data_IF_424452469401
#
_entry.id   IF_424452469401
#
_cell.length_a   1.000
_cell.length_b   1.000
_cell.length_c   1.000
_cell.angle_alpha   90.00
_cell.angle_beta   90.00
_cell.angle_gamma   90.00
#
_symmetry.space_group_name_H-M   'P 1'
#
loop_
_entity.id
_entity.type
_entity.pdbx_description
1 polymer ?
#
# COMPACT_ATOMS: atom_id res chain seq x y z
N UNK A 1 14.41 -16.55 22.97
CA UNK A 1 12.80 -16.13 23.17
C UNK A 1 12.54 -16.83 24.75
N UNK A 2 11.53 -15.92 25.12
CA UNK A 2 10.86 -16.73 26.75
C UNK A 2 9.64 -16.48 26.74
N UNK A 3 8.41 -17.49 27.70
CA UNK A 3 7.41 -17.53 27.34
C UNK A 3 7.24 -16.56 29.25
N UNK A 4 6.00 -15.51 28.75
CA UNK A 4 5.45 -14.45 29.85
C UNK A 4 4.42 -15.09 30.37
N UNK A 5 4.04 -14.90 31.54
CA UNK A 5 3.03 -15.35 31.81
C UNK A 5 2.35 -13.88 32.58
N UNK A 6 1.11 -13.66 32.16
CA UNK A 6 0.29 -12.65 32.36
C UNK A 6 -1.07 -12.87 33.29
N UNK A 7 -1.23 -12.83 34.31
CA UNK A 7 -2.62 -12.84 35.10
C UNK A 7 -3.40 -11.29 34.46
N UNK A 8 -5.00 -11.79 33.94
CA UNK A 8 -5.60 -10.97 33.30
C UNK A 8 -7.43 -11.50 33.80
N UNK A 9 -7.52 -10.91 35.46
CA UNK A 9 -8.51 -11.31 36.38
C UNK A 9 -8.26 -13.06 36.63
N UNK A 10 -9.29 -13.83 36.23
CA UNK A 10 -9.00 -15.70 36.86
C UNK A 10 -8.82 -16.02 35.65
N UNK A 11 -7.89 -15.48 34.10
CA UNK A 11 -7.22 -16.30 33.51
C UNK A 11 -5.87 -16.27 33.38
N UNK A 12 -4.78 -16.82 33.06
CA UNK A 12 -3.34 -16.62 32.92
C UNK A 12 -3.36 -16.57 31.73
N UNK A 13 -3.02 -15.32 30.81
CA UNK A 13 -2.48 -15.08 29.50
C UNK A 13 -1.01 -15.82 29.23
N UNK A 14 -0.45 -16.32 27.82
CA UNK A 14 0.40 -16.93 27.67
C UNK A 14 1.27 -15.51 27.04
N UNK A 15 2.53 -15.36 26.69
CA UNK A 15 3.01 -14.92 25.36
C UNK A 15 4.64 -15.20 24.92
N UNK A 16 4.75 -15.38 24.06
CA UNK A 16 6.48 -15.46 24.08
C UNK A 16 6.38 -14.20 23.47
N UNK A 17 7.72 -14.13 23.78
CA UNK A 17 8.51 -12.47 24.01
C UNK A 17 9.81 -13.10 22.87
N UNK A 18 9.99 -11.96 22.13
CA UNK A 18 11.58 -11.94 21.55
C UNK A 18 11.95 -10.53 21.26
N UNK A 19 12.99 -10.46 22.25
CA UNK A 19 13.88 -8.96 22.04
C UNK A 19 14.58 -9.38 21.05
N UNK A 20 14.68 -8.37 19.98
CA UNK A 20 15.85 -7.99 18.88
C UNK A 20 16.34 -6.85 18.98
N UNK A 21 17.72 -6.62 18.52
CA UNK A 21 18.85 -5.22 18.62
C UNK A 21 17.98 -4.92 16.80
N UNK A 22 18.03 -3.76 16.95
CA UNK A 22 17.68 -3.04 15.83
C UNK A 22 18.41 -1.56 15.30
N UNK A 23 19.89 -1.70 15.21
CA UNK A 23 20.73 -0.82 15.48
C UNK A 23 21.14 -0.52 17.25
N UNK A 24 21.71 0.27 17.82
CA UNK A 24 21.39 0.29 19.23
C UNK A 24 20.58 0.18 20.30
N UNK A 25 19.16 -0.23 19.92
CA UNK A 25 18.27 -0.23 20.13
C UNK A 25 17.77 -1.80 20.50
N UNK A 26 17.09 -2.22 22.05
CA UNK A 26 16.47 -3.46 21.50
C UNK A 26 15.07 -3.38 22.07
N UNK A 27 14.22 -3.83 20.77
CA UNK A 27 13.24 -3.84 20.41
C UNK A 27 12.56 -5.20 20.69
N UNK A 28 11.12 -5.32 21.22
CA UNK A 28 10.17 -6.40 22.06
C UNK A 28 9.16 -6.92 21.24
N UNK A 29 9.32 -7.70 20.57
CA UNK A 29 8.27 -8.30 19.62
C UNK A 29 7.51 -9.62 20.50
N UNK A 30 5.96 -9.65 20.76
CA UNK A 30 4.72 -10.66 21.89
C UNK A 30 4.15 -11.10 20.84
N UNK A 31 3.94 -12.40 20.88
CA UNK A 31 2.92 -12.93 20.26
C UNK A 31 1.59 -13.62 21.35
N UNK A 32 0.58 -13.40 21.24
CA UNK A 32 -0.22 -14.23 21.96
C UNK A 32 -0.39 -16.01 21.52
N UNK A 33 -0.60 -16.48 23.07
CA UNK A 33 0.13 -17.81 22.62
C UNK A 33 -1.82 -18.57 23.54
N UNK A 34 -1.82 -17.88 24.00
CA UNK A 34 -3.32 -18.76 24.66
C UNK A 34 -3.69 -18.38 26.31
N UNK A 35 -4.89 -18.60 26.64
CA UNK A 35 -4.93 -18.63 27.89
C UNK A 35 -5.23 -19.94 28.76
N UNK A 36 -5.06 -19.92 29.86
CA UNK A 36 -4.61 -21.16 30.80
C UNK A 36 -4.34 -22.63 30.33
N UNK A 37 -3.26 -22.64 29.26
CA UNK A 37 -2.71 -23.47 28.63
C UNK A 37 -1.86 -24.67 29.35
N UNK A 38 -2.04 -25.67 28.84
CA UNK A 38 -1.28 -26.60 29.67
C UNK A 38 0.03 -26.87 28.94
N UNK A 39 0.23 -27.11 29.55
CA UNK A 39 2.45 -27.49 29.43
C UNK A 39 2.63 -28.04 28.02
N UNK A 40 1.42 -29.14 27.68
CA UNK A 40 2.04 -29.87 26.48
C UNK A 40 1.09 -29.16 25.55
N UNK A 41 0.11 -27.84 25.59
CA UNK A 41 -0.27 -27.19 24.55
C UNK A 41 0.71 -26.55 24.43
N UNK A 42 1.51 -25.53 25.34
CA UNK A 42 2.61 -24.78 24.84
C UNK A 42 3.29 -25.45 23.99
N UNK A 43 4.22 -26.48 24.67
CA UNK A 43 5.12 -27.16 24.35
C UNK A 43 5.14 -27.78 22.38
N UNK A 44 4.02 -27.62 22.16
CA UNK A 44 3.18 -27.73 20.40
C UNK A 44 3.12 -26.33 20.08
N UNK A 45 2.23 -25.14 20.33
CA UNK A 45 2.58 -24.49 20.16
C UNK A 45 3.19 -23.37 19.63
N UNK A 46 4.43 -23.63 20.65
CA UNK A 46 5.81 -22.74 20.93
C UNK A 46 6.34 -22.53 19.50
N UNK A 47 6.89 -23.78 19.16
CA UNK A 47 7.87 -23.90 17.76
C UNK A 47 7.59 -23.44 16.61
N UNK A 48 5.85 -23.15 16.29
CA UNK A 48 5.11 -22.18 15.35
C UNK A 48 4.73 -20.73 16.02
N UNK A 49 4.40 -20.46 17.06
CA UNK A 49 5.03 -19.51 17.26
C UNK A 49 6.08 -18.51 17.44
N UNK A 50 7.37 -19.05 17.60
CA UNK A 50 9.14 -18.91 17.12
C UNK A 50 9.34 -18.66 15.65
N UNK A 51 8.66 -19.54 15.03
CA UNK A 51 8.94 -18.95 13.57
C UNK A 51 8.01 -17.89 13.06
N UNK A 52 6.85 -17.93 13.40
CA UNK A 52 6.18 -16.73 13.20
C UNK A 52 6.73 -15.45 13.61
N UNK A 53 7.41 -15.38 14.70
CA UNK A 53 8.11 -13.74 15.76
C UNK A 53 9.38 -14.03 14.56
N UNK A 54 9.71 -14.55 14.12
CA UNK A 54 10.83 -14.29 13.76
C UNK A 54 10.62 -13.73 12.31
N UNK A 55 9.86 -14.54 11.60
CA UNK A 55 9.39 -13.69 10.06
C UNK A 55 8.88 -12.62 10.44
N UNK A 56 7.99 -11.94 11.63
CA UNK A 56 7.49 -10.79 11.95
C UNK A 56 8.82 -9.91 11.96
N UNK A 57 9.72 -10.71 12.50
CA UNK A 57 10.68 -9.31 12.60
C UNK A 57 11.69 -9.42 11.81
N UNK A 58 11.89 -10.02 11.14
CA UNK A 58 12.18 -9.74 9.78
C UNK A 58 11.68 -9.07 8.72
N UNK A 59 10.43 -9.25 8.78
CA UNK A 59 9.16 -7.87 8.28
C UNK A 59 9.32 -6.52 8.99
N UNK A 60 9.54 -6.63 9.90
CA UNK A 60 9.65 -5.26 10.59
C UNK A 60 11.06 -4.68 10.28
N UNK A 61 12.09 -5.29 10.19
CA UNK A 61 13.39 -5.16 9.88
C UNK A 61 13.27 -4.68 8.59
N UNK A 62 12.46 -5.37 7.56
CA UNK A 62 12.92 -4.87 5.99
C UNK A 62 11.58 -3.48 5.81
N UNK A 63 10.47 -3.46 6.80
CA UNK A 63 9.86 -2.11 6.98
C UNK A 63 10.66 -1.10 7.84
N UNK A 64 11.39 -0.89 8.33
CA UNK A 64 12.29 -0.16 9.58
C UNK A 64 13.43 0.32 7.89
N UNK A 65 13.62 -0.56 7.12
CA UNK A 65 14.72 -0.15 6.54
C UNK A 65 15.10 -0.58 5.34
N UNK A 66 13.92 0.16 4.28
CA UNK A 66 13.53 -0.43 3.08
C UNK A 66 14.60 0.31 2.07
N UNK A 67 15.35 1.22 2.66
CA UNK A 67 16.32 1.77 1.58
C UNK A 67 17.81 1.37 2.05
N UNK A 68 18.24 1.25 3.05
CA UNK A 68 19.70 1.25 3.68
C UNK A 68 20.06 -0.52 3.13
N UNK A 69 19.47 -1.07 2.42
CA UNK A 69 19.79 -2.20 1.38
C UNK A 69 19.97 -2.14 0.19
N UNK A 70 19.03 -1.05 -0.29
CA UNK A 70 18.21 -0.94 -1.84
C UNK A 70 19.07 0.21 -2.64
N UNK A 71 19.41 0.96 -1.84
CA UNK A 71 19.97 2.38 -2.73
C UNK A 71 21.33 2.86 -1.88
N UNK A 72 22.47 3.37 -2.49
CA UNK A 72 23.26 4.50 -1.97
C UNK A 72 22.95 5.75 -1.58
N UNK A 73 23.54 6.55 -1.00
CA UNK A 73 23.17 7.93 -0.51
C UNK A 73 23.77 8.34 -1.75
N UNK A 74 24.54 8.49 -2.89
CA UNK A 74 25.07 8.71 -3.91
C UNK A 74 23.55 8.48 -5.18
N UNK A 75 23.02 7.44 -4.95
CA UNK A 75 21.63 6.91 -5.39
C UNK A 75 20.51 8.02 -5.31
N UNK A 76 20.43 7.67 -3.74
CA UNK A 76 19.17 9.12 -3.31
C UNK A 76 19.27 10.02 -3.48
N UNK A 77 20.58 10.57 -3.80
CA UNK A 77 21.01 11.92 -4.29
C UNK A 77 20.67 12.15 -5.88
N UNK A 78 21.06 11.41 -6.49
CA UNK A 78 20.79 11.54 -8.00
C UNK A 78 19.34 11.22 -8.22
N UNK A 79 18.33 10.99 -7.30
CA UNK A 79 16.66 10.87 -7.46
C UNK A 79 16.59 12.24 -7.34
N UNK A 80 17.09 12.98 -6.04
CA UNK A 80 16.39 14.26 -5.45
C UNK A 80 17.15 15.03 -6.53
N UNK A 81 18.18 14.96 -7.18
CA UNK A 81 18.41 16.16 -8.75
C UNK A 81 17.67 15.80 -9.78
N UNK A 82 17.26 14.44 -10.18
CA UNK A 82 16.33 14.34 -10.72
C UNK A 82 15.07 15.07 -10.73
N UNK A 83 14.27 15.02 -9.50
CA UNK A 83 13.40 15.54 -9.37
C UNK A 83 13.72 17.21 -9.41
N UNK A 84 14.70 17.78 -8.98
CA UNK A 84 14.55 18.62 -9.14
C UNK A 84 14.93 19.71 -10.88
N UNK A 85 15.77 18.69 -11.29
CA UNK A 85 16.19 18.88 -12.75
C UNK A 85 14.85 18.73 -13.81
N UNK A 86 13.88 17.94 -13.65
CA UNK A 86 12.82 17.43 -14.43
C UNK A 86 11.45 18.73 -13.63
N UNK A 87 11.65 19.46 -12.98
CA UNK A 87 10.70 20.60 -12.61
C UNK A 87 9.44 19.33 -12.09
N UNK A 88 9.40 18.72 -11.49
CA UNK A 88 8.79 18.11 -10.71
C UNK A 88 7.19 19.06 -10.28
N UNK A 89 7.43 20.22 -10.02
CA UNK A 89 6.27 21.08 -9.94
C UNK A 89 5.23 21.05 -10.55
N UNK A 90 4.10 20.93 -9.39
CA UNK A 90 3.00 21.44 -9.78
C UNK A 90 2.53 22.48 -9.16
N UNK A 91 2.48 23.09 -10.66
CA UNK A 91 1.34 24.70 -10.29
C UNK A 91 -0.09 23.90 -11.04
N UNK A 92 -1.14 23.61 -10.22
CA UNK A 92 -2.33 23.17 -10.31
C UNK A 92 -2.81 22.91 -11.68
N UNK A 93 -3.08 21.87 -11.25
CA UNK A 93 -3.89 20.61 -12.21
C UNK A 93 -5.40 22.05 -12.72
N UNK A 94 -6.04 21.68 -13.86
CA UNK A 94 -7.23 22.67 -14.29
C UNK A 94 -8.39 21.33 -13.77
N UNK A 95 -9.53 22.15 -13.69
CA UNK A 95 -11.31 21.30 -13.28
C UNK A 95 -10.60 20.22 -14.69
N UNK A 96 -10.31 20.28 -15.83
CA UNK A 96 -10.17 19.53 -17.24
C UNK A 96 -9.30 18.44 -16.80
N UNK A 97 -8.36 18.85 -16.36
CA UNK A 97 -6.78 17.84 -16.26
C UNK A 97 -7.32 17.35 -14.85
N UNK A 98 -8.05 17.10 -13.98
CA UNK A 98 -8.45 16.02 -12.90
C UNK A 98 -9.36 15.74 -13.14
N UNK A 99 -10.61 16.18 -13.90
CA UNK A 99 -11.23 15.26 -14.46
C UNK A 99 -10.86 13.89 -15.54
N UNK A 100 -9.84 14.26 -16.11
CA UNK A 100 -9.06 13.29 -16.93
C UNK A 100 -8.12 12.28 -16.13
N UNK A 101 -7.28 13.24 -15.66
CA UNK A 101 -6.64 11.87 -14.55
C UNK A 101 -7.23 10.81 -13.65
N UNK A 102 -8.53 11.74 -13.46
CA UNK A 102 -9.69 10.91 -12.57
C UNK A 102 -9.86 9.81 -13.89
N UNK A 103 -10.55 9.88 -14.81
CA UNK A 103 -11.26 8.66 -16.25
C UNK A 103 -9.94 8.19 -16.02
N UNK A 104 -8.43 8.16 -16.69
CA UNK A 104 -7.26 7.22 -17.08
C UNK A 104 -7.16 6.56 -15.67
N UNK A 105 -7.29 7.10 -14.64
CA UNK A 105 -6.77 6.67 -13.40
C UNK A 105 -8.00 5.33 -12.89
N UNK A 106 -8.56 5.74 -12.42
CA UNK A 106 -10.24 4.76 -12.43
C UNK A 106 -10.18 3.49 -13.39
N UNK A 107 -10.42 4.18 -14.61
CA UNK A 107 -10.17 2.59 -15.81
C UNK A 107 -8.66 2.30 -15.47
N UNK A 108 -7.62 2.20 -15.28
CA UNK A 108 -6.47 1.53 -15.26
C UNK A 108 -6.37 1.04 -13.87
N UNK A 109 -6.57 1.33 -12.72
CA UNK A 109 -6.56 0.71 -11.74
C UNK A 109 -7.70 -0.06 -11.34
N UNK A 110 -9.03 0.08 -11.72
CA UNK A 110 -9.89 -0.93 -11.76
C UNK A 110 -9.47 -2.30 -13.03
N UNK A 111 -9.42 -2.19 -14.00
CA UNK A 111 -8.94 -2.55 -14.81
C UNK A 111 -7.44 -3.94 -15.01
N UNK A 112 -6.53 -3.19 -13.97
CA UNK A 112 -5.74 -3.85 -13.12
C UNK A 112 -5.84 -4.93 -11.95
N UNK A 113 -7.03 -4.78 -11.72
CA UNK A 113 -7.76 -5.66 -10.71
C UNK A 113 -8.72 -6.79 -11.39
N UNK A 114 -8.87 -6.76 -12.50
CA UNK A 114 -9.82 -7.23 -13.51
C UNK A 114 -11.27 -6.73 -13.76
N UNK A 115 -11.73 -5.13 -13.42
CA UNK A 115 -12.57 -5.13 -14.22
C UNK A 115 -12.47 -4.81 -15.53
N UNK A 116 -14.28 -5.00 -16.22
CA UNK A 116 -14.39 -5.39 -17.42
C UNK A 116 -14.64 -4.23 -18.48
N UNK A 117 -14.99 -3.20 -17.55
CA UNK A 117 -15.28 -1.42 -18.07
C UNK A 117 -14.81 -1.08 -18.96
N UNK A 118 -14.74 -0.60 -19.98
CA UNK A 118 -14.15 0.10 -21.40
C UNK A 118 -13.91 1.23 -20.64
N UNK A 119 -12.87 2.15 -21.15
CA UNK A 119 -11.98 3.24 -21.22
C UNK A 119 -13.49 4.10 -20.72
N UNK A 120 -14.20 4.05 -22.38
CA UNK A 120 -15.54 5.07 -22.72
C UNK A 120 -16.65 4.39 -21.65
N UNK A 121 -17.04 3.55 -21.16
CA UNK A 121 -17.71 3.39 -19.92
C UNK A 121 -17.58 4.15 -18.69
N UNK A 122 -16.01 3.64 -17.93
CA UNK A 122 -15.64 5.04 -17.05
C UNK A 122 -15.83 6.53 -17.64
N UNK A 123 -15.43 7.04 -18.63
CA UNK A 123 -15.87 8.07 -19.12
C UNK A 123 -17.41 8.43 -18.71
N UNK A 124 -18.04 7.70 -19.18
CA UNK A 124 -19.57 8.10 -19.38
C UNK A 124 -20.07 7.99 -18.01
N UNK A 125 -19.75 6.87 -16.97
CA UNK A 125 -20.41 6.69 -15.60
C UNK A 125 -19.81 7.93 -14.80
N UNK A 126 -18.65 8.58 -14.94
CA UNK A 126 -18.21 9.26 -14.00
C UNK A 126 -18.17 10.61 -14.57
N UNK A 127 -18.66 11.09 -15.69
CA UNK A 127 -18.92 12.48 -16.40
C UNK A 127 -20.39 12.79 -16.69
N UNK A 128 -21.59 11.65 -16.89
CA UNK A 128 -22.73 11.83 -17.43
C UNK A 128 -23.37 10.79 -16.17
N UNK A 129 -23.38 10.26 -15.52
CA UNK A 129 -24.29 9.61 -14.90
C UNK A 129 -25.12 8.28 -15.30
N UNK A 130 -24.43 7.48 -16.60
CA UNK A 130 -24.66 6.83 -17.50
C UNK A 130 -23.92 5.61 -17.77
N UNK A 131 -24.97 4.49 -16.62
CA UNK A 131 -24.52 3.05 -16.35
C UNK A 131 -24.59 2.17 -17.42
N UNK A 132 -23.85 1.47 -18.04
CA UNK A 132 -23.83 -0.24 -19.12
C UNK A 132 -24.59 -0.69 -17.99
N UNK A 133 -26.11 -1.64 -18.74
CA UNK A 133 -26.82 -2.29 -18.40
C UNK A 133 -25.89 -3.76 -18.46
N UNK A 134 -25.17 -4.28 -19.41
CA UNK A 134 -24.52 -5.24 -19.28
C UNK A 134 -23.62 -5.69 -18.55
N UNK A 135 -23.03 -4.90 -17.21
CA UNK A 135 -21.58 -5.15 -16.45
C UNK A 135 -22.22 -5.11 -15.15
N UNK A 136 -21.41 -5.72 -14.40
CA UNK A 136 -21.93 -5.99 -12.82
C UNK A 136 -21.57 -4.31 -11.82
N UNK A 137 -22.65 -4.45 -10.76
CA UNK A 137 -23.23 -3.03 -10.33
C UNK A 137 -21.67 -3.01 -9.31
N UNK A 138 -20.92 -3.52 -8.73
CA UNK A 138 -20.21 -3.52 -8.31
C UNK A 138 -18.86 -2.87 -8.92
N UNK A 139 -18.94 -2.78 -10.03
CA UNK A 139 -17.52 -2.37 -11.16
C UNK A 139 -18.14 -0.81 -11.14
N UNK A 140 -19.29 -0.67 -11.34
CA UNK A 140 -19.76 0.54 -11.34
C UNK A 140 -19.72 1.68 -10.25
N UNK A 141 -19.96 0.40 -9.19
CA UNK A 141 -19.92 1.42 -8.01
C UNK A 141 -18.04 1.97 -7.37
N UNK A 142 -17.36 0.95 -7.73
CA UNK A 142 -16.24 0.72 -7.05
C UNK A 142 -15.59 2.10 -8.59
N UNK A 143 -15.71 1.85 -9.35
CA UNK A 143 -15.35 3.10 -10.52
C UNK A 143 -16.05 4.63 -9.60
N UNK A 144 -17.25 4.65 -9.37
CA UNK A 144 -17.29 6.19 -8.55
C UNK A 144 -16.42 5.94 -6.81
N UNK A 145 -16.56 5.21 -6.14
CA UNK A 145 -15.54 4.59 -5.48
C UNK A 145 -14.33 5.59 -5.53
N UNK A 146 -13.56 4.95 -6.84
CA UNK A 146 -12.20 5.42 -6.98
C UNK A 146 -12.32 6.62 -7.04
N UNK A 147 -13.30 7.65 -7.61
CA UNK A 147 -13.46 8.69 -8.11
C UNK A 147 -13.54 9.69 -6.11
N UNK A 148 -13.83 9.44 -5.78
CA UNK A 148 -14.62 9.95 -4.49
C UNK A 148 -13.15 9.65 -3.61
N UNK A 149 -12.45 8.62 -4.08
CA UNK A 149 -11.03 8.59 -3.20
C UNK A 149 -9.89 9.98 -3.99
N UNK A 150 -9.86 10.32 -4.86
CA UNK A 150 -9.37 10.41 -5.43
C UNK A 150 -9.68 12.38 -5.03
N UNK A 151 -11.17 12.49 -5.14
CA UNK A 151 -11.48 13.49 -4.19
C UNK A 151 -11.34 13.70 -2.95
N UNK A 152 -11.35 12.69 -2.15
CA UNK A 152 -10.72 12.59 -0.67
C UNK A 152 -9.34 13.20 -0.73
N UNK A 153 -8.50 12.79 -1.36
CA UNK A 153 -6.96 12.11 -1.24
C UNK A 153 -6.53 14.29 -1.67
N UNK A 154 -7.64 14.57 -2.32
CA UNK A 154 -6.93 16.27 -2.70
C UNK A 154 -7.41 17.29 -1.38
N UNK A 155 -8.04 16.71 -0.65
CA UNK A 155 -8.90 17.50 0.13
C UNK A 155 -7.94 17.35 1.34
N UNK A 156 -7.66 16.22 2.02
CA UNK A 156 -7.47 15.87 3.04
C UNK A 156 -5.88 16.51 3.38
N UNK A 157 -5.73 17.20 4.11
CA UNK A 157 -3.93 17.28 4.88
C UNK A 157 -3.18 16.05 5.14
N UNK A 158 -3.52 15.15 5.60
CA UNK A 158 -2.89 13.82 6.36
C UNK A 158 -2.08 13.49 4.94
N UNK A 159 -0.68 13.30 5.04
CA UNK A 159 0.09 12.29 4.54
C UNK A 159 -0.05 10.75 4.37
N UNK A 160 -0.40 10.58 5.49
CA UNK A 160 -0.28 8.86 5.82
C UNK A 160 -0.79 8.36 7.42
N UNK A 161 -1.97 8.07 7.65
CA UNK A 161 -2.04 7.33 8.84
C UNK A 161 -3.01 5.88 8.42
N UNK A 162 -3.25 4.83 9.48
CA UNK A 162 -4.00 4.01 9.30
C UNK A 162 -5.36 4.36 9.22
N UNK A 163 -5.99 5.41 9.88
CA UNK A 163 -7.54 5.78 9.75
C UNK A 163 -7.43 6.63 8.32
N UNK A 164 -6.69 6.98 7.56
CA UNK A 164 -6.55 7.51 5.90
C UNK A 164 -6.59 6.19 4.93
N UNK A 165 -5.90 4.52 5.52
CA UNK A 165 -5.95 3.76 5.00
C UNK A 165 -7.05 3.30 4.68
N UNK A 166 -8.04 2.84 6.25
CA UNK A 166 -9.07 2.56 6.23
C UNK A 166 -10.31 3.79 5.09
N UNK A 167 -10.17 4.80 5.81
CA UNK A 167 -11.18 5.48 5.09
C UNK A 167 -10.97 5.54 3.40
N UNK A 168 -9.64 5.36 3.06
CA UNK A 168 -10.14 5.09 1.65
C UNK A 168 -10.55 3.59 1.19
N UNK A 169 -10.20 2.63 1.89
CA UNK A 169 -10.58 1.82 1.72
C UNK A 169 -12.35 1.77 1.31
N UNK A 170 -13.17 2.04 2.67
CA UNK A 170 -13.97 2.51 3.08
C UNK A 170 -15.12 3.29 1.80
N UNK A 171 -14.21 4.31 1.52
CA UNK A 171 -14.79 5.31 0.06
C UNK A 171 -14.80 4.62 -1.08
N UNK A 172 -13.80 3.76 -1.37
CA UNK A 172 -14.07 2.86 -2.57
C UNK A 172 -14.67 1.73 -2.34
N UNK A 173 -14.88 0.80 -1.72
CA UNK A 173 -15.70 -0.37 -1.51
C UNK A 173 -16.85 -0.07 -0.45
N UNK A 174 -17.28 0.63 0.11
CA UNK A 174 -18.76 1.34 0.54
C UNK A 174 -19.71 0.56 0.30
N UNK A 175 -20.36 0.38 -1.13
CA UNK A 175 -21.39 0.65 -1.96
C UNK A 175 -20.95 -0.83 -2.45
N UNK A 176 -19.76 -1.45 -2.42
CA UNK A 176 -19.77 -3.29 -2.91
C UNK A 176 -19.11 -4.08 -2.16
N UNK A 177 -18.63 -4.07 -1.15
CA UNK A 177 -17.87 -4.86 0.30
C UNK A 177 -18.43 -4.37 1.47
N UNK A 178 -18.83 -5.73 1.88
CA UNK A 178 -18.85 -5.92 3.67
C UNK A 178 -18.21 -5.19 4.38
N UNK A 179 -16.78 -5.80 4.08
CA UNK A 179 -15.64 -5.70 5.00
C UNK A 179 -15.36 -4.28 4.35
N UNK A 180 -15.76 -3.03 3.76
CA UNK A 180 -15.09 -1.72 3.25
C UNK A 180 -14.76 -1.05 4.38
N UNK A 181 -13.35 -1.07 4.67
CA UNK A 181 -13.13 0.19 5.65
C UNK A 181 -12.08 -0.62 7.14
N UNK A 182 -12.17 -2.17 6.94
CA UNK A 182 -12.13 -2.56 8.09
C UNK A 182 -10.86 -3.68 7.52
N UNK A 183 -9.62 -3.58 8.28
CA UNK A 183 -8.81 -4.51 8.03
C UNK A 183 -9.25 -5.94 8.65
N UNK A 184 -8.50 -6.88 7.17
CA UNK A 184 -8.58 -8.40 7.50
C UNK A 184 -8.57 -8.94 9.08
N UNK A 185 -9.70 -9.62 9.41
CA UNK A 185 -9.65 -10.12 10.56
C UNK A 185 -8.62 -11.29 10.70
N UNK A 186 -8.17 -11.44 12.07
CA UNK A 186 -7.18 -12.55 12.41
C UNK A 186 -7.90 -13.95 12.17
N UNK A 187 -6.57 -14.48 10.90
CA UNK A 187 -7.06 -16.08 10.34
C UNK A 187 -7.20 -15.79 8.84
N UNK A 188 -7.79 -14.74 8.55
CA UNK A 188 -7.50 -14.61 6.82
C UNK A 188 -6.32 -14.38 6.66
N UNK A 189 -5.68 -15.09 6.12
CA UNK A 189 -4.52 -15.22 5.37
C UNK A 189 -4.72 -14.62 3.78
N UNK A 190 -4.22 -13.60 3.00
CA UNK A 190 -4.32 -13.31 1.87
C UNK A 190 -3.06 -13.26 0.77
N UNK A 191 -3.38 -13.52 -0.55
CA UNK A 191 -2.40 -14.11 -1.59
C UNK A 191 -2.60 -12.82 -2.44
N UNK A 192 -1.36 -12.22 -3.03
CA UNK A 192 -1.63 -11.24 -4.45
C UNK A 192 -1.40 -12.52 -5.13
N UNK A 193 -2.45 -12.16 -6.02
CA UNK A 193 -2.21 -12.69 -7.68
C UNK A 193 -1.68 -11.83 -9.07
N UNK A 194 -1.23 -12.30 -10.00
CA UNK A 194 -0.92 -11.85 -11.04
C UNK A 194 -2.31 -11.59 -11.58
N UNK A 195 -2.38 -11.33 -13.00
CA UNK A 195 -3.62 -11.31 -14.28
C UNK A 195 -4.24 -12.75 -14.82
N UNK A 196 -3.33 -13.60 -14.24
CA UNK A 196 -3.90 -14.72 -14.95
C UNK A 196 -3.99 -15.71 -13.53
N UNK A 197 -4.04 -15.02 -12.22
CA UNK A 197 -4.63 -15.68 -11.06
C UNK A 197 -2.99 -16.55 -10.66
N UNK A 198 -2.08 -16.38 -10.50
CA UNK A 198 -0.72 -17.07 -10.00
C UNK A 198 -0.44 -16.47 -8.49
N UNK A 199 -0.21 -17.12 -7.15
CA UNK A 199 0.23 -16.24 -6.46
C UNK A 199 1.78 -16.13 -6.80
N UNK A 200 1.39 -14.90 -6.45
CA UNK A 200 2.67 -14.12 -6.55
C UNK A 200 3.63 -13.74 -5.55
N UNK A 201 2.92 -13.33 -4.25
CA UNK A 201 3.40 -13.86 -3.00
C UNK A 201 2.34 -13.71 -1.51
N UNK A 202 2.46 -14.12 -0.37
CA UNK A 202 1.66 -13.96 0.34
C UNK A 202 1.49 -12.77 1.05
N UNK A 203 0.40 -11.95 1.71
CA UNK A 203 0.56 -10.96 2.65
C UNK A 203 1.13 -11.58 4.28
N UNK A 204 1.42 -10.49 4.59
CA UNK A 204 1.83 -10.09 6.23
C UNK A 204 1.32 -11.29 6.81
N UNK A 205 1.37 -12.05 8.21
CA UNK A 205 0.41 -12.58 9.07
C UNK A 205 -0.87 -11.71 9.47
N UNK A 206 -1.60 -12.30 9.45
CA UNK A 206 -3.48 -10.97 9.29
C UNK A 206 -2.91 -10.30 11.58
N UNK A 207 -2.46 -11.28 11.70
CA UNK A 207 -2.21 -10.69 13.59
C UNK A 207 -1.12 -9.69 13.58
N UNK A 208 -0.59 -9.70 12.44
CA UNK A 208 0.67 -8.54 12.29
C UNK A 208 0.26 -6.84 11.98
N UNK A 209 -0.80 -7.53 11.05
CA UNK A 209 -0.98 -6.44 9.65
C UNK A 209 -1.04 -4.74 10.15
N UNK A 210 -1.82 -4.60 11.94
CA UNK A 210 -1.85 -3.55 12.37
C UNK A 210 -1.03 -2.49 13.04
N UNK A 211 0.12 -4.18 13.31
CA UNK A 211 1.48 -3.46 13.93
C UNK A 211 1.93 -3.00 12.87
N UNK A 212 2.14 -3.59 11.45
CA UNK A 212 3.02 -3.00 10.58
C UNK A 212 2.86 -2.47 9.13
N UNK A 213 1.75 -1.97 9.69
CA UNK A 213 0.88 -0.92 9.24
C UNK A 213 1.54 0.79 10.39
N UNK A 214 1.38 0.30 11.81
CA UNK A 214 1.80 1.04 12.75
C UNK A 214 3.61 1.55 12.10
N UNK A 215 4.05 0.48 11.98
CA UNK A 215 5.58 0.71 11.45
C UNK A 215 5.85 1.41 10.05
N UNK A 216 4.42 1.02 9.21
CA UNK A 216 5.43 1.50 8.03
C UNK A 216 4.85 3.28 8.04
N UNK A 217 3.48 3.77 8.71
CA UNK A 217 3.07 5.00 8.52
C UNK A 217 4.67 6.06 9.96
N UNK A 218 5.10 4.76 10.78
CA UNK A 218 6.33 5.83 11.53
C UNK A 218 7.63 5.55 10.73
N UNK A 219 7.61 4.70 9.68
CA UNK A 219 8.86 5.29 8.85
C UNK A 219 8.44 6.17 8.02
N UNK A 220 7.20 6.77 7.70
CA UNK A 220 7.18 7.87 6.80
C UNK A 220 7.17 9.11 7.14
N UNK A 221 6.58 8.98 8.45
CA UNK A 221 6.53 10.28 9.05
C UNK A 221 8.62 10.65 9.97
N UNK A 222 9.24 9.47 9.65
CA UNK A 222 10.32 10.17 10.01
C UNK A 222 11.34 10.41 9.05
N UNK A 223 11.03 9.99 7.93
CA UNK A 223 11.50 10.21 6.61
C UNK A 223 10.95 11.11 5.30
N UNK A 224 9.88 11.93 5.71
CA UNK A 224 9.22 12.59 4.94
C UNK A 224 9.55 13.69 4.48
N UNK A 225 10.34 14.67 5.28
CA UNK A 225 11.27 15.83 5.21
C UNK A 225 12.53 15.33 4.75
N UNK A 226 13.19 13.73 4.28
CA UNK A 226 14.87 13.63 4.29
C UNK A 226 14.35 12.79 2.86
N UNK A 227 13.67 11.91 2.53
CA UNK A 227 13.53 11.49 1.30
C UNK A 227 13.42 12.33 -0.13
N UNK A 228 13.26 11.99 -1.82
CA UNK A 228 12.94 12.42 -2.54
C UNK A 228 11.31 12.03 -2.36
N UNK A 229 10.37 12.57 -2.79
CA UNK A 229 8.42 12.29 -2.32
C UNK A 229 8.52 11.06 -3.18
N UNK A 230 9.07 10.96 -4.50
CA UNK A 230 8.79 9.96 -5.31
C UNK A 230 9.33 8.41 -4.82
N UNK A 231 10.66 8.41 -3.97
CA UNK A 231 11.12 7.29 -3.38
C UNK A 231 9.92 6.98 -2.39
N UNK A 232 9.32 8.24 -1.54
CA UNK A 232 8.59 7.74 -0.42
C UNK A 232 7.24 7.45 -0.98
N UNK A 233 6.61 7.65 -2.16
CA UNK A 233 5.65 7.28 -3.21
C UNK A 233 6.00 5.67 -2.79
N UNK A 234 6.99 5.03 -3.89
CA UNK A 234 7.24 4.13 -4.21
C UNK A 234 7.61 3.02 -3.18
N UNK A 235 8.35 3.37 -1.99
CA UNK A 235 8.50 2.38 -0.87
C UNK A 235 7.06 2.46 -0.04
N UNK A 236 6.39 3.33 0.37
CA UNK A 236 5.22 3.07 1.03
C UNK A 236 3.78 2.18 0.14
N UNK A 237 3.73 2.62 -1.21
CA UNK A 237 3.21 1.48 -2.15
C UNK A 237 3.73 0.26 -2.15
N UNK A 238 4.82 -0.35 -2.00
CA UNK A 238 5.13 -1.92 -1.94
C UNK A 238 5.23 -1.92 -0.82
N UNK A 239 5.40 -1.35 0.38
CA UNK A 239 5.62 -1.65 1.45
C UNK A 239 3.81 -1.93 1.82
N UNK A 240 2.87 -1.18 1.09
CA UNK A 240 1.80 -1.40 1.55
C UNK A 240 1.15 -2.48 1.05
N UNK A 241 1.68 -3.09 -0.08
CA UNK A 241 1.24 -3.96 -1.33
C UNK A 241 1.46 -5.36 -0.39
N UNK A 242 2.97 -5.37 -0.06
CA UNK A 242 3.80 -6.22 1.12
C UNK A 242 2.69 -6.66 2.02
N UNK A 243 2.15 -5.68 2.75
CA UNK A 243 1.69 -6.01 4.42
C UNK A 243 0.01 -6.54 3.51
N UNK A 244 -0.43 -6.02 2.52
CA UNK A 244 -1.93 -6.32 1.70
C UNK A 244 -3.00 -6.57 3.08
N UNK A 245 -3.31 -5.18 3.89
CA UNK A 245 -4.30 -5.13 4.83
C UNK A 245 -5.53 -6.03 4.75
N UNK A 246 -6.10 -5.92 3.43
CA UNK A 246 -7.30 -5.99 3.56
C UNK A 246 -7.73 -7.19 2.89
N UNK A 247 -9.05 -7.69 2.85
CA UNK A 247 -9.39 -8.97 2.06
C UNK A 247 -9.49 -8.66 0.85
N UNK A 248 -9.29 -7.52 0.21
CA UNK A 248 -9.89 -7.58 -1.35
C UNK A 248 -8.83 -5.63 -1.35
N UNK A 249 -8.63 -5.39 -2.67
CA UNK A 249 -8.19 -4.06 -2.89
C UNK A 249 -7.54 -3.34 -2.53
N UNK A 250 -6.56 -4.07 -1.92
CA UNK A 250 -5.10 -3.23 -1.48
C UNK A 250 -4.30 -3.11 -2.47
N UNK A 251 -4.55 -3.84 -4.28
CA UNK A 251 -3.65 -2.58 -5.13
C UNK A 251 -4.61 -1.18 -5.35
N UNK A 252 -5.82 -1.15 -5.42
CA UNK A 252 -6.60 0.20 -5.47
C UNK A 252 -5.54 1.07 -4.29
N UNK A 253 -5.81 0.85 -3.30
CA UNK A 253 -5.45 1.77 -1.78
C UNK A 253 -4.42 2.16 -1.95
N UNK A 254 -3.64 0.99 -2.15
CA UNK A 254 -1.78 0.97 -2.60
C UNK A 254 -1.68 2.56 -3.64
N UNK A 255 -2.30 2.09 -4.57
CA UNK A 255 -2.06 3.22 -6.05
C UNK A 255 -2.42 4.35 -5.25
N UNK A 256 -3.88 4.64 -4.82
CA UNK A 256 -4.64 6.29 -4.37
C UNK A 256 -3.75 6.36 -2.78
N UNK A 257 -2.87 5.46 -2.30
CA UNK A 257 -1.79 6.24 -1.37
C UNK A 257 -0.70 7.05 -1.51
N UNK A 258 0.02 5.73 -2.72
CA UNK A 258 0.79 6.79 -3.75
C UNK A 258 0.99 8.05 -4.21
N UNK A 259 -0.36 8.46 -4.87
CA UNK A 259 -0.78 9.62 -5.37
C UNK A 259 -1.17 10.65 -3.86
N UNK A 260 -1.47 10.09 -2.60
CA UNK A 260 -1.79 10.98 -1.81
C UNK A 260 -0.82 11.52 -1.37
N UNK A 261 0.81 10.59 -1.29
CA UNK A 261 1.85 11.25 -0.82
C UNK A 261 2.73 12.26 -1.75
N UNK A 262 2.35 12.04 -3.62
CA UNK A 262 2.65 12.69 -4.26
C UNK A 262 1.83 14.13 -4.30
N UNK A 263 0.61 14.05 -4.00
CA UNK A 263 0.22 15.23 -3.97
C UNK A 263 0.47 15.70 -2.21
N UNK A 264 0.76 15.46 -1.56
CA UNK A 264 1.17 16.28 -0.40
C UNK A 264 2.55 17.07 -0.51
N UNK A 265 2.98 16.22 -1.47
CA UNK A 265 4.18 16.91 -1.64
C UNK A 265 4.45 17.85 -2.85
N UNK A 266 3.34 18.28 -2.97
CA UNK A 266 3.04 19.11 -4.47
C UNK A 266 3.90 18.46 -5.88
N UNK A 267 3.68 17.26 -5.85
CA UNK A 267 3.96 16.57 -6.93
C UNK A 267 2.91 15.88 -7.84
N UNK A 268 2.90 15.90 -9.39
CA UNK A 268 1.56 15.28 -9.90
C UNK A 268 1.19 13.79 -9.58
N UNK A 269 -0.30 13.68 -9.75
CA UNK A 269 -0.38 12.44 -9.74
C UNK A 269 -0.11 11.55 -10.57
N UNK A 270 0.32 10.38 -10.67
CA UNK A 270 0.67 9.15 -11.51
C UNK A 270 -0.01 8.49 -11.68
N UNK A 271 -0.38 7.98 -13.16
CA UNK A 271 -1.39 6.95 -13.16
C UNK A 271 -0.67 5.12 -13.74
N UNK A 272 -0.76 4.61 -13.35
CA UNK A 272 -0.10 2.80 -13.40
C UNK A 272 -1.03 2.67 -14.80
N UNK A 273 -0.53 3.21 -16.12
CA UNK A 273 -1.42 2.76 -17.46
C UNK A 273 -1.24 0.79 -17.18
N UNK A 274 -2.64 0.17 -17.89
CA UNK A 274 -3.02 -1.14 -18.13
C UNK A 274 -2.13 -1.21 -19.14
N UNK A 275 -1.58 -1.18 -20.13
CA UNK A 275 -0.68 -1.72 -20.39
C UNK A 275 0.86 -2.15 -19.82
N UNK A 276 1.04 -1.11 -18.77
CA UNK A 276 2.28 -1.24 -17.64
C UNK A 276 1.89 -2.38 -17.05
N UNK A 277 0.94 -3.07 -16.95
CA UNK A 277 0.48 -4.33 -15.39
C UNK A 277 1.28 -5.42 -15.28
N UNK A 278 2.04 -5.30 -16.39
CA UNK A 278 3.15 -6.82 -16.41
C UNK A 278 4.70 -6.39 -15.68
N UNK A 279 4.85 -4.80 -16.18
CA UNK A 279 6.35 -4.32 -15.30
C UNK A 279 5.99 -3.59 -14.44
N UNK A 280 4.86 -3.33 -14.05
CA UNK A 280 4.14 -3.22 -12.48
C UNK A 280 4.39 -4.59 -11.52
N UNK A 281 4.00 -5.26 -11.91
CA UNK A 281 3.86 -6.30 -11.28
C UNK A 281 5.28 -7.02 -10.88
N UNK A 282 6.23 -7.08 -12.06
CA UNK A 282 7.64 -7.22 -12.45
C UNK A 282 8.52 -6.81 -10.76
N UNK A 283 8.09 -5.04 -10.68
CA UNK A 283 8.73 -4.60 -9.90
C UNK A 283 8.27 -4.77 -8.87
N UNK A 284 6.92 -5.24 -8.25
CA UNK A 284 6.86 -5.49 -6.65
C UNK A 284 6.99 -6.74 -6.62
N UNK A 285 7.44 -7.57 -7.55
CA UNK A 285 8.13 -8.89 -7.24
C UNK A 285 9.90 -9.05 -7.19
N UNK A 286 10.36 -7.69 -7.42
CA UNK A 286 11.49 -7.30 -7.79
C UNK A 286 12.11 -6.90 -6.06
N UNK A 287 11.30 -5.91 -6.24
CA UNK A 287 11.31 -5.57 -4.40
C UNK A 287 11.14 -6.28 -3.27
N UNK A 288 10.52 -7.04 -3.63
CA UNK A 288 9.83 -8.63 -2.82
C UNK A 288 11.00 -9.38 -2.78
N UNK A 289 11.49 -10.14 -3.81
CA UNK A 289 12.70 -10.94 -3.69
C UNK A 289 14.12 -10.34 -3.41
N UNK A 290 14.26 -9.46 -4.30
CA UNK A 290 15.55 -8.98 -4.29
C UNK A 290 15.95 -7.54 -3.57
N UNK A 291 14.50 -7.00 -2.58
CA UNK A 291 15.20 -5.50 -2.07
C UNK A 291 15.11 -4.57 -3.18
N UNK A 292 14.69 -4.80 -3.90
CA UNK A 292 15.43 -3.70 -5.42
C UNK A 292 14.00 -2.91 -5.75
N UNK A 293 14.18 -1.52 -5.32
CA UNK A 293 13.03 -0.38 -5.39
C UNK A 293 13.42 0.17 -6.72
N UNK A 294 14.42 0.40 -7.57
CA UNK A 294 14.82 0.76 -8.46
C UNK A 294 13.66 0.50 -9.70
N UNK A 295 13.24 -0.51 -10.15
CA UNK A 295 11.97 -0.74 -11.10
C UNK A 295 10.85 -0.33 -10.86
N UNK A 296 10.34 0.02 -9.57
CA UNK A 296 9.10 0.48 -8.63
C UNK A 296 9.53 2.46 -9.83
N UNK A 297 10.73 2.87 -8.68
CA UNK A 297 10.35 4.46 -8.94
C UNK A 297 10.82 4.15 -10.31
N UNK A 298 11.71 3.71 -11.13
CA UNK A 298 11.59 3.71 -13.02
C UNK A 298 10.16 4.07 -13.49
N UNK A 299 9.41 3.10 -13.32
CA UNK A 299 8.16 3.27 -13.32
C UNK A 299 7.26 4.07 -13.21
N UNK A 300 7.77 5.07 -12.18
CA UNK A 300 6.90 6.10 -11.57
C UNK A 300 7.37 7.31 -12.22
N UNK A 301 8.76 7.08 -12.72
CA UNK A 301 9.76 8.68 -13.63
C UNK A 301 9.01 8.31 -15.08
N UNK A 302 8.50 7.00 -15.62
CA UNK A 302 7.67 6.88 -16.39
C UNK A 302 6.45 7.13 -16.97
N UNK A 303 6.05 6.70 -16.23
CA UNK A 303 4.29 7.39 -15.66
C UNK A 303 3.86 8.77 -15.27
N UNK A 304 4.87 9.10 -14.60
CA UNK A 304 4.78 11.16 -14.54
C UNK A 304 5.19 11.56 -15.96
N UNK A 305 6.00 10.79 -16.89
CA UNK A 305 6.49 11.27 -17.76
C UNK A 305 4.93 11.19 -18.81
N UNK A 306 4.39 10.31 -18.93
CA UNK A 306 2.89 9.52 -19.61
C UNK A 306 1.97 10.51 -19.28
N UNK A 307 1.74 10.62 -18.17
CA UNK A 307 0.63 11.63 -17.38
C UNK A 307 0.63 12.82 -17.73
N UNK A 308 2.09 13.95 -18.01
CA UNK A 308 2.46 15.04 -17.86
C UNK A 308 1.78 15.16 -20.09
N UNK A 309 1.92 14.71 -20.98
CA UNK A 309 1.82 14.27 -21.89
C UNK A 309 0.08 13.96 -22.00
N UNK A 310 -0.23 13.37 -21.29
CA UNK A 310 -1.89 13.27 -21.19
C UNK A 310 -2.19 13.96 -20.85
N UNK A 311 -1.85 15.15 -19.68
CA UNK A 311 -2.80 16.35 -19.42
C UNK A 311 -2.33 17.74 -19.93
N UNK A 312 -1.15 17.16 -21.43
CA UNK A 312 -1.29 18.86 -22.48
C UNK A 312 0.03 19.77 -21.32
N UNK A 313 0.86 18.98 -20.53
CA UNK A 313 1.75 19.61 -19.94
C UNK A 313 1.21 20.15 -18.56
N UNK A 314 1.82 20.82 -17.56
CA UNK A 314 1.55 21.59 -16.45
C UNK A 314 1.60 22.78 -16.49
N UNK A 315 0.49 23.43 -16.53
CA UNK A 315 0.87 25.05 -16.12
C UNK A 315 1.64 25.49 -14.96
N UNK A 316 2.63 26.55 -15.42
CA UNK A 316 3.21 27.12 -14.44
C UNK A 316 2.13 27.56 -13.37
#
# INVERSE_FOLDING_TARGET
MHIEKRKAGNKTKYYLIHNYREGAKVKKVSRYLGSDLTKEKLEKIRPIAERQILQRVKVIRKINDPLLEALSEEEITQIKNLEQKKSFVIFHLSKEQWKRFSELFTYSTNAIEGSELSKKEVKDILNKDKWPKDKEKEDISEAYGVQNAIEHIRKTKVHLSIELIEKIHEIIFKNSKEFAGYLRTKGIEVVVKDGLGNIVHEGAPSENVRQLLKVLVGWYEKHKNKYPPILLAAVIHNQFENIHPFEDGNGRVGRILLNNILLKHNLPPVNIDLRRRKRYYQALQEHETNHDIRPTIELLLDEYKSMKRELGGYKK
#
